data_IF_362697071137
#
_entry.id   IF_362697071137
#
_cell.length_a   1.000
_cell.length_b   1.000
_cell.length_c   1.000
_cell.angle_alpha   90.00
_cell.angle_beta   90.00
_cell.angle_gamma   90.00
#
_symmetry.space_group_name_H-M   'P 1'
#
loop_
_entity.id
_entity.type
_entity.pdbx_description
1 polymer ?
#
# COMPACT_ATOMS: atom_id res chain seq x y z
N UNK A 1 -10.39 4.43 -31.38
CA UNK A 1 -11.04 3.49 -30.35
C UNK A 1 -11.57 4.15 -29.50
N UNK A 2 -12.95 4.34 -29.36
CA UNK A 2 -13.63 5.20 -28.67
C UNK A 2 -13.89 4.57 -27.36
N UNK A 3 -13.73 5.03 -25.78
CA UNK A 3 -14.07 4.37 -24.64
C UNK A 3 -15.42 5.23 -24.54
N UNK A 4 -16.35 4.15 -24.68
CA UNK A 4 -17.73 4.23 -24.07
C UNK A 4 -17.89 4.85 -22.66
N UNK A 5 -18.09 5.61 -22.06
CA UNK A 5 -17.37 6.13 -20.62
C UNK A 5 -19.19 5.43 -20.22
N UNK A 6 -18.98 3.98 -20.04
CA UNK A 6 -20.15 3.58 -19.33
C UNK A 6 -20.49 3.46 -17.97
N UNK A 7 -21.22 4.23 -17.27
CA UNK A 7 -21.98 4.75 -16.56
C UNK A 7 -23.25 3.60 -16.22
N UNK A 8 -22.72 2.93 -15.35
CA UNK A 8 -23.82 1.73 -14.69
C UNK A 8 -25.27 2.10 -14.78
N UNK A 9 -26.08 1.72 -15.65
CA UNK A 9 -27.31 2.43 -15.84
C UNK A 9 -28.17 1.95 -14.05
N UNK A 10 -28.79 2.67 -13.67
CA UNK A 10 -29.84 2.61 -12.64
C UNK A 10 -30.75 1.49 -12.51
N UNK A 11 -30.71 1.06 -11.99
CA UNK A 11 -32.02 -0.14 -11.66
C UNK A 11 -33.11 0.53 -11.02
N UNK A 12 -33.92 0.73 -11.48
CA UNK A 12 -35.51 1.11 -10.62
C UNK A 12 -36.08 0.22 -9.39
N UNK A 13 -36.25 0.97 -8.31
CA UNK A 13 -36.27 0.39 -7.10
C UNK A 13 -37.07 -0.66 -7.11
N UNK A 14 -38.30 -0.98 -7.48
CA UNK A 14 -39.02 -2.48 -7.63
C UNK A 14 -38.05 -3.41 -8.15
N UNK A 15 -37.19 -3.57 -8.55
CA UNK A 15 -36.44 -4.85 -9.12
C UNK A 15 -35.16 -5.03 -8.86
N UNK A 16 -34.72 -3.83 -7.88
CA UNK A 16 -33.64 -4.61 -6.81
C UNK A 16 -33.81 -5.59 -5.87
N UNK A 17 -31.96 -6.51 -6.57
CA UNK A 17 -31.91 -7.51 -5.30
C UNK A 17 -31.73 -6.78 -4.28
N UNK A 18 -31.93 -7.73 -2.85
CA UNK A 18 -31.52 -7.61 -1.55
C UNK A 18 -30.07 -7.19 -1.38
N UNK A 19 -29.39 -7.78 -2.74
CA UNK A 19 -27.55 -7.72 -2.68
C UNK A 19 -27.29 -6.61 -3.67
N UNK A 20 -28.30 -5.91 -4.30
CA UNK A 20 -28.21 -4.61 -5.44
C UNK A 20 -27.08 -3.86 -4.83
N UNK A 21 -26.76 -2.85 -3.87
CA UNK A 21 -25.57 -1.84 -3.45
C UNK A 21 -24.41 -3.15 -3.44
N UNK A 22 -24.13 -4.34 -3.12
CA UNK A 22 -22.77 -4.82 -3.07
C UNK A 22 -22.64 -5.19 -4.91
N UNK A 23 -23.96 -5.64 -5.71
CA UNK A 23 -23.47 -5.38 -7.16
C UNK A 23 -22.97 -4.60 -7.54
N UNK A 24 -23.68 -3.38 -7.18
CA UNK A 24 -23.17 -2.13 -7.87
C UNK A 24 -21.69 -1.97 -7.34
N UNK A 25 -21.15 -2.08 -6.21
CA UNK A 25 -19.85 -1.87 -5.72
C UNK A 25 -18.85 -2.22 -6.50
N UNK A 26 -19.11 -3.79 -6.68
CA UNK A 26 -18.29 -4.91 -7.44
C UNK A 26 -17.78 -4.38 -9.20
N UNK A 27 -19.39 -3.73 -9.74
CA UNK A 27 -19.02 -3.64 -10.94
C UNK A 27 -18.63 -2.01 -11.50
N UNK A 28 -18.87 -1.23 -10.38
CA UNK A 28 -18.02 -0.06 -9.80
C UNK A 28 -16.21 -0.21 -10.02
N UNK A 29 -16.08 -0.93 -8.91
CA UNK A 29 -14.79 -1.82 -8.97
C UNK A 29 -14.24 -2.32 -10.33
N UNK A 30 -15.27 -3.12 -11.03
CA UNK A 30 -14.71 -3.72 -12.42
C UNK A 30 -14.60 -2.56 -13.13
N UNK A 31 -15.90 -1.77 -13.71
CA UNK A 31 -15.67 -0.69 -14.33
C UNK A 31 -14.55 0.37 -14.70
N UNK A 32 -13.90 1.28 -13.32
CA UNK A 32 -12.74 1.85 -12.74
C UNK A 32 -11.58 1.02 -13.32
N UNK A 33 -11.01 -0.57 -13.33
CA UNK A 33 -10.09 -1.20 -13.56
C UNK A 33 -9.42 -0.38 -14.62
N UNK A 34 -7.82 -0.43 -14.16
CA UNK A 34 -7.19 -0.83 -15.54
C UNK A 34 -7.61 -2.08 -16.62
N UNK A 35 -7.44 -2.08 -17.83
CA UNK A 35 -7.21 -3.52 -18.53
C UNK A 35 -5.63 -4.16 -18.87
N UNK A 36 -5.10 -4.22 -17.59
CA UNK A 36 -3.44 -5.11 -17.37
C UNK A 36 -3.67 -5.98 -17.36
N UNK A 37 -2.74 -6.62 -17.46
CA UNK A 37 -2.61 -8.25 -17.10
C UNK A 37 -1.90 -8.41 -15.59
N UNK A 38 -2.29 -9.16 -14.95
CA UNK A 38 -1.88 -8.94 -13.68
C UNK A 38 -2.05 -7.68 -12.55
N UNK A 39 -1.79 -7.74 -11.17
CA UNK A 39 -1.64 -7.13 -10.46
C UNK A 39 -0.60 -7.25 -9.59
N UNK A 40 -0.08 -6.45 -8.47
CA UNK A 40 1.12 -6.06 -7.41
C UNK A 40 -0.44 -6.06 -6.53
N UNK A 41 0.27 -6.64 -5.20
CA UNK A 41 -0.33 -6.74 -3.75
C UNK A 41 0.61 -5.74 -2.91
N UNK A 42 -0.03 -4.69 -2.66
CA UNK A 42 0.25 -3.73 -2.22
C UNK A 42 1.40 -3.86 -0.83
N UNK A 43 0.66 -4.21 0.04
CA UNK A 43 1.63 -5.05 1.12
C UNK A 43 2.34 -6.11 0.89
N UNK A 44 2.25 -7.07 -0.38
CA UNK A 44 3.46 -7.73 -0.60
C UNK A 44 4.74 -7.07 -1.05
N UNK A 45 4.28 -6.02 -1.97
CA UNK A 45 5.14 -5.32 -2.74
C UNK A 45 6.75 -4.46 -2.11
N UNK A 46 5.87 -3.78 -0.96
CA UNK A 46 7.09 -3.45 0.60
C UNK A 46 7.16 -4.55 1.70
N UNK A 47 6.56 -5.73 1.88
CA UNK A 47 7.11 -6.87 2.24
C UNK A 47 8.56 -7.84 1.78
N UNK A 48 8.38 -7.80 0.48
CA UNK A 48 9.97 -7.80 -0.43
C UNK A 48 10.81 -6.97 0.21
N UNK A 49 10.57 -5.82 0.11
CA UNK A 49 12.24 -4.31 0.45
C UNK A 49 12.32 -4.46 1.86
N UNK A 50 11.04 -5.25 2.81
CA UNK A 50 11.42 -5.20 4.10
C UNK A 50 11.26 -3.47 4.90
N UNK A 51 10.40 -2.92 4.43
CA UNK A 51 10.39 -1.53 4.62
C UNK A 51 9.00 -1.48 5.10
N UNK A 52 9.05 -0.20 5.84
CA UNK A 52 7.43 0.24 6.34
C UNK A 52 6.17 0.43 4.81
N UNK A 53 4.96 -0.14 5.24
CA UNK A 53 3.79 -0.45 4.05
C UNK A 53 3.08 1.34 4.43
N UNK A 54 3.78 2.18 3.62
CA UNK A 54 2.96 3.47 2.84
C UNK A 54 1.17 3.22 3.00
N UNK A 55 0.32 4.29 3.23
CA UNK A 55 -0.99 4.27 2.49
C UNK A 55 -0.80 3.93 1.22
N UNK A 56 -1.87 2.94 0.42
CA UNK A 56 -2.28 3.08 -1.04
C UNK A 56 -2.61 4.47 -1.30
N UNK A 57 -3.03 5.02 -0.88
CA UNK A 57 -3.77 6.08 -1.21
C UNK A 57 -2.18 7.32 -1.63
N UNK A 58 -1.39 7.15 -0.52
CA UNK A 58 -0.25 7.57 -1.04
C UNK A 58 0.41 7.55 -2.57
N UNK A 59 0.64 6.21 -2.25
CA UNK A 59 1.15 4.93 -3.62
C UNK A 59 0.42 5.48 -4.97
N UNK A 60 -0.66 4.95 -4.81
CA UNK A 60 -1.81 5.76 -5.98
C UNK A 60 -1.46 7.31 -6.54
N UNK A 61 -1.18 7.98 -5.21
CA UNK A 61 -1.07 9.54 -5.80
C UNK A 61 0.34 9.58 -5.94
N UNK A 62 1.53 8.94 -5.71
CA UNK A 62 2.47 9.14 -6.45
C UNK A 62 2.73 8.35 -7.85
N UNK A 63 2.38 7.10 -8.29
CA UNK A 63 2.24 6.56 -9.57
C UNK A 63 1.53 7.65 -10.69
N UNK A 64 0.58 8.07 -9.95
CA UNK A 64 -0.47 9.46 -11.05
C UNK A 64 0.39 10.31 -11.24
N UNK A 65 0.71 11.00 -10.27
CA UNK A 65 1.86 12.40 -9.89
C UNK A 65 2.98 12.39 -11.14
N UNK A 66 3.46 10.75 -11.52
CA UNK A 66 4.96 10.62 -12.05
C UNK A 66 3.80 10.46 -13.88
N UNK A 67 2.94 9.76 -14.05
CA UNK A 67 2.39 10.67 -15.03
C UNK A 67 1.64 8.48 -15.38
N UNK A 68 1.90 7.74 -14.35
CA UNK A 68 1.33 6.73 -14.82
C UNK A 68 -0.22 6.10 -14.02
N UNK A 69 -0.70 5.54 -15.11
CA UNK A 69 -2.48 5.34 -14.50
C UNK A 69 -2.40 4.00 -13.62
N UNK A 70 -3.35 4.32 -12.59
CA UNK A 70 -3.19 3.57 -10.94
C UNK A 70 -4.57 3.01 -11.09
N UNK A 71 -5.04 1.71 -10.68
CA UNK A 71 -6.35 1.26 -10.40
C UNK A 71 -6.32 0.21 -9.20
N UNK A 72 -7.38 0.09 -8.49
CA UNK A 72 -7.23 -1.34 -7.56
C UNK A 72 -7.77 -2.29 -8.96
N UNK A 73 -8.16 -3.49 -8.13
CA UNK A 73 -9.04 -4.72 -8.78
C UNK A 73 -9.42 -5.30 -8.40
N UNK A 74 -11.09 -5.47 -9.02
CA UNK A 74 -12.17 -6.49 -8.09
C UNK A 74 -12.21 -8.04 -7.19
N UNK A 75 -10.91 -8.13 -7.89
CA UNK A 75 -10.40 -9.70 -7.45
C UNK A 75 -9.50 -9.30 -5.99
N UNK A 76 -9.16 -8.32 -5.32
CA UNK A 76 -8.51 -8.36 -4.24
C UNK A 76 -8.49 -6.55 -4.20
N UNK A 77 -8.95 -6.13 -2.73
CA UNK A 77 -8.69 -4.50 -2.04
C UNK A 77 -7.14 -4.35 -1.96
N UNK A 78 -6.42 -5.01 -1.76
CA UNK A 78 -5.00 -4.81 -1.64
C UNK A 78 -4.39 -4.48 -3.03
N UNK A 79 -5.10 -5.04 -4.31
CA UNK A 79 -4.47 -4.83 -5.19
C UNK A 79 -4.12 -3.55 -5.42
N UNK A 80 -2.78 -3.22 -6.65
CA UNK A 80 -2.57 -2.54 -7.29
C UNK A 80 -2.20 -2.57 -8.79
N UNK A 81 -3.08 -2.32 -9.67
CA UNK A 81 -3.02 -2.36 -10.97
C UNK A 81 -2.25 -1.07 -12.10
N UNK A 82 -1.49 -0.65 -12.60
CA UNK A 82 -0.69 0.30 -12.99
C UNK A 82 0.28 -0.26 -14.68
N UNK A 83 0.08 1.07 -14.99
CA UNK A 83 1.12 0.64 -16.19
C UNK A 83 2.35 1.17 -16.43
N UNK A 84 2.47 1.69 -14.76
CA UNK A 84 4.33 2.03 -14.10
C UNK A 84 5.22 1.06 -14.72
N UNK A 85 6.53 0.35 -15.08
CA UNK A 85 7.53 -0.27 -15.75
C UNK A 85 7.66 -0.68 -14.21
N UNK A 86 8.33 -2.31 -14.42
CA UNK A 86 8.50 -2.45 -12.64
C UNK A 86 9.50 -1.69 -12.40
N UNK A 87 10.68 -1.17 -12.77
CA UNK A 87 11.83 -0.38 -12.15
C UNK A 87 11.10 1.30 -11.44
N UNK A 88 10.23 1.23 -12.05
CA UNK A 88 9.64 2.37 -11.15
C UNK A 88 9.07 1.84 -9.69
N UNK A 89 8.39 1.13 -10.17
CA UNK A 89 7.80 0.75 -8.48
C UNK A 89 8.71 -0.06 -7.99
N UNK A 90 9.90 -0.64 -8.21
CA UNK A 90 10.86 -0.14 -6.65
C UNK A 90 11.61 0.51 -6.22
N UNK A 91 11.84 1.61 -7.62
CA UNK A 91 12.58 3.50 -7.04
C UNK A 91 11.60 3.41 -6.08
N UNK A 92 9.67 3.66 -6.14
CA UNK A 92 9.09 4.12 -5.01
C UNK A 92 9.23 3.47 -3.87
N UNK A 93 9.23 1.80 -3.80
CA UNK A 93 9.65 1.42 -2.82
C UNK A 93 11.21 1.21 -2.17
N UNK A 94 12.21 1.46 -2.79
CA UNK A 94 13.75 1.75 -1.93
C UNK A 94 13.35 3.37 -1.41
N UNK A 95 12.74 4.75 -2.03
CA UNK A 95 12.33 5.72 -1.90
C UNK A 95 11.66 5.16 -0.21
N UNK A 96 10.63 5.04 -0.14
CA UNK A 96 9.67 4.62 0.93
C UNK A 96 10.88 3.60 2.35
N UNK A 97 11.70 2.79 1.72
CA UNK A 97 12.93 2.49 2.75
C UNK A 97 13.34 3.77 3.07
N UNK A 98 14.17 4.38 2.12
CA UNK A 98 15.14 5.87 2.97
C UNK A 98 14.44 6.60 4.12
N UNK A 99 13.09 6.83 3.69
CA UNK A 99 12.75 7.98 4.38
C UNK A 99 12.30 7.68 5.95
N UNK A 100 11.72 6.28 5.31
CA UNK A 100 10.74 6.02 7.10
C UNK A 100 11.31 4.51 7.64
N UNK A 101 12.44 4.11 7.60
CA UNK A 101 13.24 3.05 7.88
C UNK A 101 12.90 1.89 7.63
N UNK A 102 13.06 0.80 8.45
CA UNK A 102 12.92 -0.42 8.41
C UNK A 102 11.67 -0.59 9.78
N UNK A 103 10.54 -1.49 9.07
CA UNK A 103 9.51 -1.98 9.76
C UNK A 103 9.73 -1.44 11.19
N UNK A 104 9.33 -0.96 12.12
CA UNK A 104 9.27 -1.05 13.49
C UNK A 104 9.01 -1.99 14.02
N UNK A 105 9.98 -2.96 14.92
CA UNK A 105 9.59 -4.63 15.46
C UNK A 105 8.69 -3.85 16.58
N UNK A 106 8.25 -4.95 16.73
CA UNK A 106 7.38 -5.61 17.99
C UNK A 106 8.04 -5.37 19.33
N UNK A 107 7.60 -4.50 20.49
CA UNK A 107 8.57 -4.41 21.73
C UNK A 107 8.32 -5.96 21.86
N UNK A 108 9.62 -7.10 22.06
CA UNK A 108 9.74 -8.05 22.43
C UNK A 108 10.34 -8.83 21.71
N UNK A 109 10.17 -8.71 20.14
CA UNK A 109 10.80 -9.12 19.29
C UNK A 109 12.34 -9.97 19.24
N UNK A 110 12.12 -11.08 19.48
CA UNK A 110 13.73 -12.24 19.40
C UNK A 110 14.35 -11.73 18.58
N UNK A 111 13.79 -11.61 17.20
CA UNK A 111 14.07 -11.85 15.82
C UNK A 111 15.04 -10.62 15.36
N UNK A 112 15.31 -9.86 16.56
CA UNK A 112 16.30 -8.97 16.59
C UNK A 112 17.54 -8.78 15.85
N UNK A 113 17.87 -8.18 14.63
CA UNK A 113 18.95 -8.15 14.09
C UNK A 113 20.20 -7.40 14.52
N UNK A 114 19.12 -6.30 14.93
CA UNK A 114 19.97 -5.11 15.84
C UNK A 114 20.29 -6.00 17.61
N UNK A 115 20.83 -6.70 17.54
CA UNK A 115 20.56 -7.37 19.02
C UNK A 115 22.09 -6.71 19.42
N UNK A 116 23.04 -5.87 18.83
CA UNK A 116 24.09 -5.66 18.97
C UNK A 116 24.31 -4.21 19.31
N UNK A 117 24.55 -3.31 20.27
CA UNK A 117 25.12 -1.83 20.10
C UNK A 117 23.41 -1.08 20.44
N UNK A 118 22.93 -1.66 21.52
CA UNK A 118 22.50 0.15 22.65
C UNK A 118 23.36 0.58 23.00
N UNK A 119 23.99 1.62 22.03
CA UNK A 119 24.62 3.09 23.13
C UNK A 119 23.16 3.86 23.63
N UNK A 120 23.57 3.22 25.46
CA UNK A 120 22.73 3.98 26.18
C UNK A 120 22.68 5.61 26.39
N UNK A 121 21.71 6.39 26.03
CA UNK A 121 21.72 7.65 26.12
C UNK A 121 22.27 8.24 27.32
N UNK A 122 23.37 9.48 27.29
CA UNK A 122 24.24 9.82 28.54
C UNK A 122 23.39 10.13 29.49
N UNK A 123 21.99 10.96 29.72
CA UNK A 123 21.59 11.09 30.56
C UNK A 123 20.94 9.75 31.65
N UNK A 124 21.15 8.48 31.16
CA UNK A 124 21.35 7.34 32.07
C UNK A 124 22.07 7.08 32.85
N UNK A 125 23.52 7.66 32.77
CA UNK A 125 24.75 7.19 33.09
C UNK A 125 25.43 7.97 34.02
N UNK A 126 24.65 9.43 34.85
CA UNK A 126 24.47 9.99 35.93
C UNK A 126 24.01 10.05 36.47
N UNK A 127 23.35 8.46 36.85
CA UNK A 127 22.22 8.26 37.68
C UNK A 127 22.74 7.13 38.78
N UNK A 128 24.01 6.64 38.14
CA UNK A 128 24.66 5.31 38.93
C UNK A 128 25.67 6.29 39.99
N UNK A 129 26.34 7.45 39.48
CA UNK A 129 27.57 7.22 40.24
C UNK A 129 27.71 8.42 41.57
N UNK A 130 26.32 8.63 41.54
CA UNK A 130 26.11 9.47 43.08
C UNK A 130 25.58 8.77 44.25
N UNK A 131 26.54 7.33 44.23
CA UNK A 131 26.19 6.29 45.54
C UNK A 131 27.31 5.66 45.89
N UNK A 132 28.37 6.23 45.96
CA UNK A 132 29.34 6.01 47.00
C UNK A 132 29.66 7.51 47.93
#
# INVERSE_FOLDING_TARGET
>A
MTKESGTLKETPEEERLGTHNRLLGVLTNVSEELDVPLYYEHDQLFNVVKCCVPKSVAVKSAILNAGYKVSGSHCNPRALKTDAPTHFLWDMCRYAGKNWGPRSKAWGSSNSTNAGFYVRPESEQKADDSGQ
#
